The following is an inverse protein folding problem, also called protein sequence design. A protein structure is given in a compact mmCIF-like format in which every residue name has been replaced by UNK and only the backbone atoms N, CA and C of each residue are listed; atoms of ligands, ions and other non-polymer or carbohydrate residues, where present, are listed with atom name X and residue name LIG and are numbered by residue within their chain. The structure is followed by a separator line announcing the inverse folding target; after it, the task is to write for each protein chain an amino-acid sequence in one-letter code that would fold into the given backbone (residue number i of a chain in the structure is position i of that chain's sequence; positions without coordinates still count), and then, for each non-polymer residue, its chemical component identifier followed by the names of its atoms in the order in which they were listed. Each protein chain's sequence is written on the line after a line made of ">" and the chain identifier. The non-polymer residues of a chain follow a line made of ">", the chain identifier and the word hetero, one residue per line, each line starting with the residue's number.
data_IF_218273868255
#
_entry.id   IF_218273868255
#
_cell.length_a   1.000
_cell.length_b   1.000
_cell.length_c   1.000
_cell.angle_alpha   90.00
_cell.angle_beta   90.00
_cell.angle_gamma   90.00
#
_symmetry.space_group_name_H-M   'P 1'
#
loop_
_entity.id
_entity.type
_entity.pdbx_description
1 polymer ?
#
# COMPACT_ATOMS: atom_id res chain seq x y z
N UNK A 1 15.96 23.21 -25.94
CA UNK A 1 16.44 22.54 -25.02
C UNK A 1 15.70 22.59 -23.59
N UNK A 2 14.30 21.23 -23.16
CA UNK A 2 14.11 22.29 -22.45
C UNK A 2 14.43 20.98 -20.88
N UNK A 3 14.51 22.12 -19.55
CA UNK A 3 14.90 21.94 -18.30
C UNK A 3 13.73 21.24 -17.65
N UNK A 4 14.56 20.20 -16.96
CA UNK A 4 13.36 19.01 -16.09
C UNK A 4 14.56 19.07 -14.72
N UNK A 5 13.84 19.35 -13.57
CA UNK A 5 14.28 19.37 -12.32
C UNK A 5 13.92 17.86 -11.61
N UNK A 6 15.14 17.05 -10.80
CA UNK A 6 14.76 15.94 -9.77
C UNK A 6 14.46 16.14 -8.95
N UNK A 7 13.60 15.95 -8.36
CA UNK A 7 13.42 16.53 -6.57
C UNK A 7 13.99 15.68 -5.36
N UNK A 8 13.81 13.94 -5.94
CA UNK A 8 14.67 13.05 -5.30
C UNK A 8 15.39 12.03 -6.37
N UNK A 9 16.00 11.21 -6.04
CA UNK A 9 16.58 10.17 -6.44
C UNK A 9 15.85 9.62 -7.38
N UNK A 10 16.42 9.93 -8.55
CA UNK A 10 15.18 9.43 -9.94
C UNK A 10 16.31 8.35 -10.92
N UNK A 11 15.99 7.12 -10.56
CA UNK A 11 16.50 6.04 -11.67
C UNK A 11 17.31 6.48 -12.73
N UNK A 12 18.57 6.40 -13.51
CA UNK A 12 19.07 6.54 -14.47
C UNK A 12 18.29 6.44 -15.17
N UNK A 13 17.34 5.31 -15.58
CA UNK A 13 16.74 4.21 -16.76
C UNK A 13 15.45 5.20 -17.21
N UNK A 14 15.56 6.14 -15.97
CA UNK A 14 14.29 7.19 -16.52
C UNK A 14 14.69 8.39 -17.03
N UNK A 15 16.06 9.05 -16.63
CA UNK A 15 16.65 9.84 -17.20
C UNK A 15 17.68 9.83 -18.40
N UNK A 16 17.95 9.22 -18.08
CA UNK A 16 18.54 8.42 -19.76
C UNK A 16 17.66 8.03 -20.78
N UNK A 17 16.18 8.42 -20.68
CA UNK A 17 15.42 8.70 -21.80
C UNK A 17 15.19 10.22 -22.48
N UNK A 18 15.74 10.79 -21.57
CA UNK A 18 15.41 12.44 -21.79
C UNK A 18 16.39 12.34 -23.27
N UNK A 19 15.94 12.73 -24.13
CA UNK A 19 16.75 12.87 -25.22
C UNK A 19 17.79 14.12 -25.41
N UNK A 20 18.20 14.46 -26.73
CA UNK A 20 19.01 15.84 -26.70
C UNK A 20 17.93 17.15 -26.58
N UNK A 21 16.74 17.20 -26.39
CA UNK A 21 15.84 17.69 -26.29
C UNK A 21 15.44 18.11 -24.48
N UNK A 22 16.26 17.48 -23.38
CA UNK A 22 16.06 17.76 -22.44
C UNK A 22 17.30 17.79 -21.74
N UNK A 23 17.31 19.19 -20.58
CA UNK A 23 18.50 19.18 -19.95
C UNK A 23 18.00 18.64 -18.72
N UNK A 24 19.11 18.10 -17.45
CA UNK A 24 19.00 18.19 -16.09
C UNK A 24 19.32 19.16 -16.20
N UNK A 25 18.82 19.72 -14.68
CA UNK A 25 19.38 21.11 -13.85
C UNK A 25 18.65 21.19 -12.44
N UNK A 26 19.46 21.39 -11.50
CA UNK A 26 19.74 21.34 -10.39
C UNK A 26 18.62 21.91 -9.38
N UNK A 27 18.58 23.05 -9.86
CA UNK A 27 17.54 24.04 -9.56
C UNK A 27 16.19 24.08 -9.94
N UNK A 28 15.00 23.95 -9.23
CA UNK A 28 13.57 24.35 -9.64
C UNK A 28 13.32 25.21 -10.13
N UNK A 29 13.99 26.69 -10.18
CA UNK A 29 13.52 27.66 -10.58
C UNK A 29 13.68 27.61 -11.95
N UNK A 30 14.88 26.89 -12.49
CA UNK A 30 15.02 26.75 -13.95
C UNK A 30 13.98 25.48 -14.48
N UNK A 31 13.78 24.59 -13.72
CA UNK A 31 12.78 23.75 -14.51
C UNK A 31 11.22 24.21 -15.53
N UNK A 32 10.82 23.78 -16.27
CA UNK A 32 10.24 23.50 -17.21
C UNK A 32 9.22 22.27 -17.03
N UNK A 33 9.71 21.31 -16.36
CA UNK A 33 9.37 19.79 -16.04
C UNK A 33 10.18 19.40 -14.44
N UNK A 34 9.23 18.86 -13.40
CA UNK A 34 9.64 18.33 -12.56
C UNK A 34 9.57 16.58 -12.48
N UNK A 35 10.36 15.84 -12.24
CA UNK A 35 10.27 14.55 -12.06
C UNK A 35 10.08 14.43 -10.24
N UNK A 36 9.45 13.92 -9.76
CA UNK A 36 9.41 13.50 -8.20
C UNK A 36 8.74 12.39 -7.69
N UNK A 37 9.31 11.55 -6.66
CA UNK A 37 8.52 10.74 -6.43
C UNK A 37 8.29 10.93 -4.67
N UNK A 38 8.89 11.57 -3.46
CA UNK A 38 8.30 11.34 -1.91
C UNK A 38 8.38 12.90 -2.15
N UNK A 39 8.56 13.78 -2.33
CA UNK A 39 9.29 15.18 -1.91
C UNK A 39 7.77 15.53 -2.15
N UNK A 40 7.40 16.67 -1.24
CA UNK A 40 6.35 17.29 -0.69
C UNK A 40 6.66 18.47 -1.81
N UNK A 41 5.60 18.90 -2.71
CA UNK A 41 5.31 19.87 -3.29
C UNK A 41 4.30 21.35 -2.51
N UNK A 42 4.00 20.53 -1.65
CA UNK A 42 2.66 21.95 -1.01
C UNK A 42 3.38 22.95 -0.68
N UNK A 43 4.34 23.14 -0.09
CA UNK A 43 5.25 24.66 0.08
C UNK A 43 6.18 25.02 -0.74
N UNK A 44 6.08 24.93 -2.33
CA UNK A 44 7.32 24.74 -3.36
C UNK A 44 6.71 25.97 -4.03
N UNK A 45 7.27 26.96 -4.26
CA UNK A 45 6.96 27.97 -5.57
C UNK A 45 7.07 27.42 -6.63
N UNK A 46 6.53 27.41 -7.29
CA UNK A 46 6.22 27.12 -8.77
C UNK A 46 7.00 28.11 -9.86
N UNK A 47 8.16 28.16 -10.75
CA UNK A 47 8.73 29.15 -11.44
C UNK A 47 7.56 28.88 -12.33
N UNK A 48 7.74 30.13 -13.32
CA UNK A 48 6.03 30.72 -14.17
C UNK A 48 6.45 29.79 -15.85
N UNK A 49 7.74 29.16 -15.66
CA UNK A 49 7.90 28.60 -16.85
C UNK A 49 7.64 26.87 -16.67
N UNK A 50 7.09 26.27 -15.83
CA UNK A 50 6.57 25.28 -15.09
C UNK A 50 5.68 25.08 -15.92
N UNK A 51 5.76 23.77 -16.75
CA UNK A 51 4.43 23.09 -17.69
C UNK A 51 4.25 21.82 -17.33
N UNK A 52 4.91 20.94 -16.75
CA UNK A 52 4.54 19.31 -16.43
C UNK A 52 5.26 18.78 -14.54
N UNK A 53 4.49 18.07 -14.22
CA UNK A 53 5.33 17.47 -12.78
C UNK A 53 4.77 16.31 -13.13
N UNK A 54 5.91 14.83 -13.03
CA UNK A 54 5.51 13.37 -13.71
C UNK A 54 6.49 13.03 -11.81
N UNK A 55 4.97 12.35 -11.45
CA UNK A 55 5.24 11.45 -10.03
C UNK A 55 5.92 10.06 -10.21
N UNK A 56 6.94 9.81 -10.09
CA UNK A 56 7.32 8.46 -10.10
C UNK A 56 6.76 7.40 -8.96
N UNK A 57 5.21 7.52 -9.65
CA UNK A 57 4.32 6.32 -8.31
C UNK A 57 2.97 6.61 -8.72
N UNK A 58 2.05 5.82 -8.41
CA UNK A 58 0.62 6.18 -8.24
C UNK A 58 -0.18 7.14 -7.22
N UNK A 59 0.27 7.23 -6.26
CA UNK A 59 -0.33 8.53 -5.19
C UNK A 59 -0.17 9.73 -5.84
N UNK A 60 -0.51 11.06 -5.55
CA UNK A 60 -0.70 12.14 -6.07
C UNK A 60 -0.43 13.12 -5.22
N UNK A 61 -0.73 12.87 -3.52
CA UNK A 61 -1.07 13.38 -1.97
C UNK A 61 0.26 14.52 -1.99
N UNK A 62 1.46 14.35 -2.16
CA UNK A 62 2.46 15.23 -2.57
C UNK A 62 2.59 16.33 -3.08
N UNK A 63 1.66 16.57 -4.30
CA UNK A 63 1.77 17.59 -5.18
C UNK A 63 0.15 18.00 -5.18
N UNK A 64 0.47 19.61 -5.27
CA UNK A 64 -1.07 20.30 -4.87
C UNK A 64 -1.92 20.75 -6.13
N UNK A 65 -2.74 19.82 -6.67
CA UNK A 65 -3.24 19.71 -7.96
C UNK A 65 -4.11 20.61 -8.08
N UNK A 66 -4.69 21.23 -7.35
CA UNK A 66 -5.51 22.14 -7.40
C UNK A 66 -4.55 23.74 -7.87
N UNK A 67 -3.60 23.51 -7.39
CA UNK A 67 -2.55 25.14 -7.41
C UNK A 67 -2.09 24.82 -9.05
N UNK A 68 -1.58 23.55 -9.14
CA UNK A 68 -1.32 22.85 -10.22
C UNK A 68 -1.87 22.94 -11.39
N UNK A 69 -2.91 23.13 -11.61
CA UNK A 69 -4.58 23.00 -12.20
C UNK A 69 -4.29 24.79 -12.70
N UNK A 70 -4.84 25.52 -11.45
CA UNK A 70 -5.17 26.74 -11.70
C UNK A 70 -3.76 27.47 -12.40
N UNK A 71 -2.22 27.03 -12.15
CA UNK A 71 -1.97 27.54 -12.75
C UNK A 71 -0.98 26.50 -14.64
N UNK A 72 -2.22 25.87 -14.82
CA UNK A 72 -1.75 25.38 -16.16
C UNK A 72 -0.91 24.14 -16.01
N UNK A 73 -0.60 24.06 -15.03
CA UNK A 73 0.59 22.53 -14.87
C UNK A 73 0.07 21.48 -14.94
N UNK A 74 0.34 20.84 -16.02
CA UNK A 74 -0.44 18.78 -16.08
C UNK A 74 1.09 18.26 -15.08
N UNK A 75 -0.15 17.24 -14.48
CA UNK A 75 0.31 16.17 -13.60
C UNK A 75 0.34 14.92 -14.01
N UNK A 76 1.46 14.12 -13.56
CA UNK A 76 1.02 12.76 -14.67
C UNK A 76 1.87 11.89 -13.58
N UNK A 77 1.61 10.52 -13.37
CA UNK A 77 1.83 9.52 -12.11
C UNK A 77 1.78 8.32 -13.13
N UNK A 78 2.60 7.79 -12.32
CA UNK A 78 2.65 5.93 -12.49
C UNK A 78 1.97 4.59 -11.79
N UNK A 79 0.28 4.88 -12.31
CA UNK A 79 -0.58 3.70 -11.45
C UNK A 79 -0.10 2.64 -11.87
N UNK A 80 -0.01 1.71 -10.88
CA UNK A 80 -0.07 -0.30 -10.95
C UNK A 80 2.06 -0.73 -10.93
N UNK A 81 2.64 0.89 -11.19
CA UNK A 81 4.37 0.48 -11.02
C UNK A 81 4.57 -0.12 -9.80
N UNK A 82 4.03 -0.39 -8.78
CA UNK A 82 4.59 -0.80 -7.80
C UNK A 82 3.33 -2.05 -7.12
N UNK A 83 3.15 -2.21 -7.96
CA UNK A 83 1.84 -3.60 -7.67
C UNK A 83 2.16 -4.57 -7.16
N UNK A 84 3.14 -5.06 -8.03
CA UNK A 84 3.81 -6.33 -7.49
C UNK A 84 4.73 -6.12 -6.27
N UNK A 85 5.43 -5.32 -5.70
CA UNK A 85 5.85 -5.15 -4.80
C UNK A 85 4.71 -5.00 -3.39
N UNK A 86 4.01 -4.15 -3.86
CA UNK A 86 2.66 -4.33 -2.82
C UNK A 86 2.02 -5.48 -2.22
N UNK A 87 1.63 -6.08 -3.60
CA UNK A 87 1.09 -7.22 -3.06
C UNK A 87 2.37 -8.59 -2.20
N UNK A 88 3.39 -8.49 -2.46
CA UNK A 88 4.47 -9.48 -1.91
C UNK A 88 4.40 -9.00 -0.19
N UNK A 89 4.25 -7.44 0.02
CA UNK A 89 4.29 -7.18 1.26
C UNK A 89 3.04 -8.07 1.82
N UNK A 90 2.27 -7.27 1.24
CA UNK A 90 0.93 -7.86 1.71
C UNK A 90 0.76 -9.82 2.09
N UNK A 91 1.25 -10.25 1.14
CA UNK A 91 1.48 -11.26 0.87
C UNK A 91 2.43 -11.88 2.49
N UNK A 92 3.63 -11.32 2.39
CA UNK A 92 4.65 -11.03 4.19
C UNK A 92 3.54 -11.14 5.06
N UNK A 93 2.97 -9.77 5.39
CA UNK A 93 2.26 -9.98 6.16
C UNK A 93 0.90 -10.77 6.67
N UNK A 94 0.15 -11.22 5.58
CA UNK A 94 -0.49 -12.63 6.33
C UNK A 94 -0.04 -13.84 6.84
N UNK A 95 0.77 -14.30 6.30
CA UNK A 95 2.60 -14.92 7.00
C UNK A 95 2.44 -14.14 8.52
N UNK A 96 3.00 -13.50 8.48
CA UNK A 96 3.56 -12.72 10.11
C UNK A 96 2.38 -12.67 10.97
N UNK A 97 0.90 -12.21 10.21
CA UNK A 97 -0.52 -12.50 11.22
C UNK A 97 -0.80 -13.72 11.84
N UNK A 98 -0.56 -15.01 10.76
CA UNK A 98 -0.82 -15.74 10.88
C UNK A 98 -0.68 -16.97 12.18
N UNK A 99 0.82 -16.95 12.20
CA UNK A 99 1.52 -17.21 13.02
C UNK A 99 2.76 -16.14 14.15
N UNK A 100 3.44 -16.37 15.37
CA UNK A 100 4.12 -15.07 15.46
C UNK A 100 5.41 -15.58 15.51
N UNK A 101 5.57 -15.45 13.77
CA UNK A 101 7.29 -15.47 13.40
C UNK A 101 7.83 -14.39 13.91
N UNK A 102 7.58 -12.97 14.25
CA UNK A 102 8.30 -11.94 14.64
C UNK A 102 8.67 -11.92 16.11
N UNK A 103 7.68 -12.54 17.27
CA UNK A 103 7.71 -12.91 18.17
C UNK A 103 8.63 -14.14 18.52
N UNK A 104 8.91 -15.03 17.59
CA UNK A 104 9.75 -16.16 17.23
C UNK A 104 11.32 -15.89 17.64
N UNK A 105 10.93 -14.79 16.33
CA UNK A 105 12.69 -14.47 16.02
C UNK A 105 13.42 -13.51 17.47
N UNK A 106 12.30 -12.63 17.81
CA UNK A 106 12.81 -11.95 19.11
C UNK A 106 13.30 -12.94 20.23
N UNK A 107 12.56 -14.26 20.19
CA UNK A 107 12.76 -14.98 21.48
C UNK A 107 14.38 -15.52 20.92
N UNK A 108 14.77 -16.26 19.75
CA UNK A 108 15.66 -16.95 19.39
C UNK A 108 16.61 -15.86 19.78
N UNK A 109 16.67 -14.11 19.40
CA UNK A 109 17.86 -13.57 19.71
C UNK A 109 18.02 -13.35 21.30
N UNK A 110 17.14 -13.23 22.10
CA UNK A 110 17.08 -12.90 23.29
C UNK A 110 17.99 -14.20 24.16
N UNK A 111 17.71 -15.56 23.65
CA UNK A 111 18.31 -16.86 24.21
C UNK A 111 19.77 -16.93 23.23
N UNK A 112 20.05 -16.19 22.26
CA UNK A 112 21.27 -16.07 21.40
C UNK A 112 22.86 -16.61 23.00
N UNK A 113 23.44 -18.02 22.64
CA UNK A 113 24.37 -18.06 23.49
C UNK A 113 23.90 -19.01 24.23
N UNK A 114 23.05 -19.39 24.60
CA UNK A 114 22.69 -20.07 25.24
C UNK A 114 22.69 -21.57 24.87
N UNK A 115 23.39 -22.61 25.99
CA UNK A 115 23.86 -24.05 25.96
C UNK A 115 22.17 -24.74 25.28
N UNK A 116 21.74 -24.33 26.20
CA UNK A 116 20.36 -25.21 26.18
C UNK A 116 19.37 -25.23 25.68
N UNK A 117 19.39 -23.83 24.25
CA UNK A 117 18.81 -23.49 23.61
C UNK A 117 17.51 -23.90 23.33
N UNK A 118 18.59 -25.23 22.78
CA UNK A 118 17.40 -26.49 21.61
C UNK A 118 16.45 -27.34 22.66
N UNK A 119 16.58 -27.09 23.94
CA UNK A 119 15.56 -27.80 24.93
C UNK A 119 14.65 -26.83 25.25
N UNK A 120 14.95 -25.35 25.41
CA UNK A 120 13.97 -24.35 25.36
C UNK A 120 13.00 -23.80 24.27
N UNK A 121 13.53 -23.80 22.99
CA UNK A 121 12.98 -23.74 21.96
C UNK A 121 11.83 -24.94 21.80
N UNK A 122 11.54 -26.18 22.25
CA UNK A 122 10.88 -27.00 22.40
C UNK A 122 9.89 -26.96 23.03
N UNK A 123 9.88 -26.62 24.14
CA UNK A 123 9.06 -26.12 24.93
C UNK A 123 8.58 -24.70 24.98
N UNK A 124 9.08 -23.76 24.54
CA UNK A 124 8.84 -22.42 23.93
C UNK A 124 7.33 -22.23 22.53
N UNK A 125 8.38 -22.96 21.83
CA UNK A 125 7.45 -23.09 20.33
C UNK A 125 6.12 -23.12 20.06
N UNK A 126 4.96 -23.30 21.74
CA UNK A 126 3.52 -23.63 21.82
C UNK A 126 3.33 -22.09 21.71
N UNK A 127 4.14 -21.07 21.80
CA UNK A 127 3.88 -19.67 22.39
C UNK A 127 3.81 -18.90 21.18
N UNK A 128 4.33 -19.68 19.92
CA UNK A 128 4.35 -18.62 18.86
C UNK A 128 3.40 -19.39 17.94
N UNK A 129 2.79 -20.41 17.90
CA UNK A 129 2.09 -21.44 17.02
C UNK A 129 0.68 -20.42 16.47
N UNK A 130 0.27 -20.65 15.93
CA UNK A 130 -1.21 -19.58 14.99
C UNK A 130 -1.72 -20.75 13.92
N UNK A 131 -2.49 -20.58 12.84
CA UNK A 131 -3.06 -21.04 11.73
C UNK A 131 -2.62 -20.68 10.72
N UNK A 132 -3.22 -21.37 9.87
CA UNK A 132 -2.61 -21.78 8.49
C UNK A 132 -3.24 -21.19 7.47
N UNK A 133 -2.93 -20.39 6.54
CA UNK A 133 -3.73 -19.19 5.78
C UNK A 133 -4.95 -20.10 4.69
N UNK A 134 -4.42 -21.02 4.49
CA UNK A 134 -5.60 -22.25 3.45
C UNK A 134 -6.27 -22.14 4.27
N UNK A 135 -7.76 -22.11 3.12
CA UNK A 135 -9.28 -22.18 3.46
C UNK A 135 -9.77 -20.98 4.68
N UNK A 136 -8.75 -20.14 4.65
CA UNK A 136 -9.41 -18.91 5.89
C UNK A 136 -9.82 -17.71 4.86
N UNK A 137 -11.25 -17.54 5.51
CA UNK A 137 -11.71 -16.15 4.39
C UNK A 137 -10.89 -14.45 4.84
N UNK A 138 -10.59 -14.22 3.10
CA UNK A 138 -9.66 -12.87 3.03
C UNK A 138 -10.30 -11.85 2.38
N UNK A 139 -10.93 -10.81 3.16
CA UNK A 139 -11.86 -9.42 2.21
C UNK A 139 -10.73 -8.88 2.20
N UNK A 140 -10.97 -8.57 0.54
CA UNK A 140 -10.31 -7.52 -0.08
C UNK A 140 -10.77 -6.30 -0.21
N UNK A 141 -10.79 -5.22 0.43
CA UNK A 141 -11.75 -3.63 0.15
C UNK A 141 -10.77 -3.41 -0.95
N UNK A 142 -10.87 -2.96 -2.28
CA UNK A 142 -10.62 -2.39 -3.48
C UNK A 142 -10.23 -3.16 -4.08
N UNK A 143 -10.47 -3.31 -5.56
CA UNK A 143 -9.75 -4.06 -6.46
C UNK A 143 -9.43 -3.36 -7.63
N UNK A 144 -8.36 -2.23 -7.75
CA UNK A 144 -7.91 -1.80 -8.09
C UNK A 144 -6.43 -2.52 -8.45
N UNK A 145 -5.57 -1.35 -9.07
CA UNK A 145 -4.28 -2.58 -9.69
C UNK A 145 -3.25 -3.37 -8.29
N UNK A 146 -3.50 -3.13 -7.30
CA UNK A 146 -2.84 -4.01 -6.32
C UNK A 146 -3.84 -5.36 -5.80
N UNK A 147 -5.25 -4.66 -5.33
CA UNK A 147 -6.01 -5.44 -4.82
C UNK A 147 -6.74 -6.49 -5.94
N UNK A 148 -6.81 -6.20 -6.93
CA UNK A 148 -7.19 -7.50 -7.67
C UNK A 148 -5.43 -8.43 -7.93
N UNK A 149 -4.37 -8.31 -7.84
CA UNK A 149 -2.77 -9.05 -7.68
C UNK A 149 -3.46 -9.60 -5.86
N UNK A 150 -3.50 -8.86 -5.21
CA UNK A 150 -3.34 -9.88 -4.01
C UNK A 150 -4.74 -10.51 -3.87
N UNK A 151 -5.95 -10.00 -4.57
CA UNK A 151 -7.05 -11.22 -4.69
C UNK A 151 -6.45 -12.71 -5.24
N UNK A 152 -6.18 -12.51 -6.25
CA UNK A 152 -5.39 -13.12 -7.25
C UNK A 152 -4.18 -14.18 -6.55
N UNK A 153 -3.31 -13.78 -6.00
CA UNK A 153 -2.32 -14.50 -5.05
C UNK A 153 -3.26 -14.98 -3.85
N UNK A 154 -3.69 -14.11 -3.06
CA UNK A 154 -4.54 -15.19 -2.05
C UNK A 154 -5.12 -16.61 -2.57
N UNK A 155 -6.24 -16.32 -3.43
CA UNK A 155 -6.79 -17.15 -3.83
C UNK A 155 -5.92 -18.30 -4.43
N UNK A 156 -5.04 -18.24 -5.50
CA UNK A 156 -3.53 -19.10 -5.13
C UNK A 156 -2.84 -20.18 -4.03
N UNK A 157 -2.81 -19.56 -3.12
CA UNK A 157 -2.34 -19.88 -1.64
C UNK A 157 -3.45 -20.81 -1.37
N UNK A 158 -4.59 -20.83 -1.55
CA UNK A 158 -5.31 -21.70 -0.82
C UNK A 158 -6.48 -20.80 -0.31
N UNK A 159 -6.55 -19.59 -0.20
CA UNK A 159 -7.41 -18.91 0.69
C UNK A 159 -9.25 -18.82 -0.08
N UNK A 160 -9.94 -18.49 0.68
CA UNK A 160 -11.50 -18.00 0.30
C UNK A 160 -11.64 -16.38 -0.09
N UNK A 161 -11.51 -15.92 -1.09
CA UNK A 161 -11.35 -15.01 -1.25
C UNK A 161 -12.89 -13.62 -1.84
N UNK A 162 -13.02 -12.77 -0.78
CA UNK A 162 -13.97 -12.01 -0.74
C UNK A 162 -13.70 -10.72 -1.73
N UNK A 163 -13.97 -10.25 -2.86
CA UNK A 163 -13.60 -9.00 -3.48
C UNK A 163 -14.43 -7.82 -3.26
N UNK A 164 -14.60 -6.39 -2.63
CA UNK A 164 -15.52 -5.41 -2.50
C UNK A 164 -15.20 -4.48 -3.66
N UNK A 165 -15.01 -4.13 -4.44
CA UNK A 165 -15.06 -2.61 -5.22
C UNK A 165 -16.27 -1.89 -5.86
N UNK A 166 -17.10 -1.10 -5.50
CA UNK A 166 -17.92 -0.63 -6.36
C UNK A 166 -18.02 0.09 -7.69
N UNK A 167 -16.76 0.64 -7.40
CA UNK A 167 -15.65 1.30 -8.90
C UNK A 167 -15.12 0.69 -9.62
N UNK A 168 -15.13 -0.69 -9.41
CA UNK A 168 -14.43 -1.86 -10.14
C UNK A 168 -14.05 -1.21 -11.92
N UNK A 169 -12.92 -1.42 -12.16
CA UNK A 169 -12.96 -0.69 -13.69
C UNK A 169 -13.31 -2.21 -14.57
N UNK A 170 -13.76 -1.93 -15.58
CA UNK A 170 -13.50 -3.78 -16.67
C UNK A 170 -12.49 -4.31 -16.41
N UNK A 171 -11.71 -3.47 -16.87
CA UNK A 171 -9.91 -4.45 -16.42
C UNK A 171 -10.01 -5.28 -15.67
N UNK A 172 -9.84 -4.46 -14.19
CA UNK A 172 -9.25 -4.83 -13.57
C UNK A 172 -10.65 -6.30 -13.50
N UNK A 173 -11.62 -6.28 -13.27
CA UNK A 173 -12.69 -7.29 -13.85
C UNK A 173 -12.19 -8.69 -14.34
N UNK A 174 -11.70 -8.08 -15.46
CA UNK A 174 -11.37 -9.23 -16.31
C UNK A 174 -10.03 -10.19 -15.52
N UNK A 175 -9.29 -9.11 -15.16
CA UNK A 175 -8.09 -9.85 -14.06
C UNK A 175 -8.41 -10.65 -13.26
N UNK A 176 -9.22 -10.17 -12.40
CA UNK A 176 -9.67 -11.34 -11.43
C UNK A 176 -9.68 -12.47 -11.56
N UNK A 177 -9.59 -13.43 -10.80
CA UNK A 177 -9.58 -15.18 -11.10
C UNK A 177 -11.21 -15.44 -10.88
N UNK A 178 -11.50 -15.99 -11.57
CA UNK A 178 -13.26 -16.70 -11.22
C UNK A 178 -13.43 -17.34 -9.85
N UNK A 179 -12.09 -17.85 -9.11
CA UNK A 179 -12.22 -18.15 -7.68
C UNK A 179 -12.80 -17.04 -7.17
N UNK A 180 -12.65 -15.47 -7.08
CA UNK A 180 -12.76 -14.78 -6.35
C UNK A 180 -13.65 -14.41 -6.16
N UNK A 181 -14.95 -14.07 -4.74
CA UNK A 181 -16.05 -14.19 -4.56
C UNK A 181 -16.06 -12.75 -4.43
N UNK A 182 -17.32 -12.49 -5.71
CA UNK A 182 -17.95 -10.67 -5.90
C UNK A 182 -18.84 -10.08 -4.31
N UNK A 183 -18.61 -9.37 -3.70
CA UNK A 183 -19.10 -8.73 -2.66
C UNK A 183 -19.85 -7.38 -2.91
N UNK A 184 -21.15 -7.22 -2.82
CA UNK A 184 -21.69 -5.89 -3.11
C UNK A 184 -21.94 -5.31 -2.07
N UNK A 185 -21.87 -5.71 -0.75
CA UNK A 185 -21.86 -4.94 0.39
C UNK A 185 -20.60 -5.22 0.97
N UNK A 186 -19.82 -3.89 1.75
CA UNK A 186 -18.79 -4.35 2.51
C UNK A 186 -19.27 -4.92 4.31
N UNK A 187 -20.34 -4.75 4.60
CA UNK A 187 -21.08 -5.11 5.78
C UNK A 187 -20.35 -7.10 5.96
N UNK A 188 -20.47 -7.58 4.23
CA UNK A 188 -20.39 -9.04 4.04
C UNK A 188 -18.74 -9.55 4.56
N UNK A 189 -18.21 -8.51 3.78
CA UNK A 189 -16.55 -9.16 4.51
C UNK A 189 -16.46 -9.09 5.82
N UNK A 190 -16.72 -7.72 6.57
CA UNK A 190 -16.55 -7.65 7.86
C UNK A 190 -17.30 -8.90 8.76
N UNK A 191 -18.28 -9.39 8.61
CA UNK A 191 -18.97 -10.65 8.97
C UNK A 191 -18.41 -11.86 8.76
N UNK A 192 -17.93 -12.01 7.46
CA UNK A 192 -17.65 -13.12 7.08
C UNK A 192 -15.81 -13.92 6.94
N UNK A 193 -15.13 -12.75 7.15
CA UNK A 193 -13.61 -12.96 6.95
C UNK A 193 -13.20 -12.65 7.97
N UNK A 194 -12.14 -13.53 8.23
CA UNK A 194 -11.10 -13.99 8.85
C UNK A 194 -9.48 -12.68 8.71
N UNK A 195 -10.09 -12.30 7.67
CA UNK A 195 -8.32 -11.68 7.55
C UNK A 195 -8.92 -10.18 6.61
N UNK A 196 -9.07 -8.85 6.89
CA UNK A 196 -9.13 -8.03 6.08
C UNK A 196 -8.29 -7.41 5.69
N UNK A 197 -8.09 -6.88 4.11
CA UNK A 197 -6.98 -5.98 3.39
C UNK A 197 -7.27 -4.98 2.26
N UNK A 198 -7.06 -3.14 3.09
CA UNK A 198 -7.35 -2.27 2.24
C UNK A 198 -6.70 -1.83 1.07
N UNK A 199 -7.26 -1.84 -0.07
CA UNK A 199 -6.53 -1.43 -1.16
C UNK A 199 -7.47 0.10 -1.94
N UNK A 200 -8.09 1.09 -0.88
CA UNK A 200 -8.80 2.09 -1.46
C UNK A 200 -7.80 3.26 -1.44
N UNK A 201 -7.97 4.21 -2.03
CA UNK A 201 -7.57 5.47 -1.86
C UNK A 201 -8.09 6.33 -0.74
N UNK A 202 -7.14 7.26 0.02
CA UNK A 202 -7.80 8.47 0.74
C UNK A 202 -8.81 9.44 0.51
N UNK A 203 -9.92 9.40 0.57
CA UNK A 203 -11.11 9.80 -0.05
C UNK A 203 -11.74 10.46 1.44
N UNK A 204 -13.04 11.46 1.78
CA UNK A 204 -13.54 11.76 2.62
C UNK A 204 -14.44 10.53 2.45
N UNK A 205 -14.72 10.17 1.62
CA UNK A 205 -15.56 8.47 2.08
C UNK A 205 -14.81 7.07 2.21
N UNK A 206 -13.59 7.48 2.47
CA UNK A 206 -12.74 6.39 3.07
C UNK A 206 -12.08 6.59 4.46
N UNK A 207 -12.09 7.70 4.54
CA UNK A 207 -11.25 7.95 5.87
C UNK A 207 -12.00 7.80 6.62
N UNK A 208 -10.99 6.64 7.63
CA UNK A 208 -11.50 6.04 8.96
C UNK A 208 -13.10 5.09 8.70
N UNK A 209 -12.46 4.66 7.62
CA UNK A 209 -13.94 3.07 7.09
C UNK A 209 -13.78 1.96 8.08
N UNK A 210 -12.53 1.91 8.33
CA UNK A 210 -12.16 0.67 9.45
C UNK A 210 -12.15 1.68 11.38
N UNK A 211 -13.21 1.81 11.67
CA UNK A 211 -13.51 2.41 12.81
C UNK A 211 -14.75 1.28 13.60
N UNK A 212 -14.63 1.83 14.80
CA UNK A 212 -15.84 0.94 15.84
C UNK A 212 -16.86 0.27 15.15
N UNK A 213 -17.58 0.86 14.44
CA UNK A 213 -18.85 0.52 13.38
C UNK A 213 -18.51 -0.63 13.01
N UNK A 214 -17.51 -0.65 11.76
CA UNK A 214 -16.97 -1.66 11.31
C UNK A 214 -16.29 -2.88 12.07
N UNK A 215 -15.28 -2.69 13.10
CA UNK A 215 -15.19 -3.81 14.11
C UNK A 215 -16.13 -4.35 14.80
N UNK A 216 -17.42 -3.74 15.26
CA UNK A 216 -18.34 -4.58 16.09
C UNK A 216 -18.83 -5.05 15.18
N UNK A 217 -19.46 -4.82 13.60
CA UNK A 217 -19.35 -6.17 12.81
C UNK A 217 -18.39 -7.29 12.83
N UNK A 218 -17.16 -7.24 12.82
CA UNK A 218 -15.75 -7.84 12.03
C UNK A 218 -16.55 -9.25 13.30
N UNK A 219 -15.64 -10.44 12.95
CA UNK A 219 -15.35 -11.40 13.71
C UNK A 219 -14.00 -10.88 15.02
N UNK A 220 -14.76 -11.81 15.65
CA UNK A 220 -13.46 -11.85 17.23
C UNK A 220 -12.58 -12.60 16.42
N UNK A 221 -11.35 -12.03 16.76
CA UNK A 221 -9.95 -12.34 16.58
C UNK A 221 -9.70 -12.08 14.73
N UNK A 222 -10.46 -11.35 14.08
CA UNK A 222 -9.69 -10.72 12.73
C UNK A 222 -8.66 -10.28 12.81
N UNK A 223 -8.09 -10.43 11.93
CA UNK A 223 -7.25 -9.73 11.06
C UNK A 223 -7.08 -8.48 9.95
N UNK A 224 -6.09 -7.21 10.44
CA UNK A 224 -6.15 -6.10 9.55
C UNK A 224 -5.20 -5.62 8.60
N UNK A 225 -5.45 -5.45 7.57
CA UNK A 225 -3.70 -5.29 6.81
C UNK A 225 -4.26 -3.88 6.37
N UNK A 226 -3.25 -3.02 6.44
CA UNK A 226 -3.88 -1.96 5.88
C UNK A 226 -1.79 -1.10 5.31
N UNK A 227 -2.32 -1.90 3.76
CA UNK A 227 -0.97 -1.19 2.79
C UNK A 227 -1.39 -0.09 1.69
N UNK A 228 -2.32 1.01 1.80
CA UNK A 228 -3.12 1.58 1.21
C UNK A 228 -2.51 3.15 1.69
N UNK A 229 -3.37 3.45 3.23
CA UNK A 229 -2.94 4.91 3.68
C UNK A 229 -3.68 4.61 5.24
N UNK A 230 -2.69 5.49 5.58
CA UNK A 230 -2.87 5.71 7.82
C UNK A 230 -3.87 5.95 7.73
N UNK A 231 -4.74 7.36 7.32
CA UNK A 231 -6.16 7.87 7.59
C UNK A 231 -7.51 6.64 7.42
N UNK A 232 -7.07 5.53 6.80
CA UNK A 232 -8.12 4.83 6.30
C UNK A 232 -8.39 3.82 7.79
N UNK A 233 -7.55 3.87 8.36
CA UNK A 233 -8.15 3.08 10.20
C UNK A 233 -7.86 4.34 11.11
N UNK A 234 -9.08 4.03 12.09
CA UNK A 234 -8.90 5.01 13.02
C UNK A 234 -8.34 4.27 14.26
N UNK A 235 -7.14 5.17 14.50
CA UNK A 235 -6.50 4.53 15.58
C UNK A 235 -6.81 4.29 16.73
N UNK A 236 -7.84 5.15 17.61
CA UNK A 236 -8.45 5.13 19.02
C UNK A 236 -8.87 3.79 18.90
N UNK A 237 -9.71 3.43 18.15
CA UNK A 237 -10.73 1.92 17.45
C UNK A 237 -10.54 0.89 17.54
N UNK A 238 -9.02 1.29 16.82
CA UNK A 238 -8.01 0.00 16.82
C UNK A 238 -7.27 -0.27 18.18
N UNK A 239 -6.89 0.53 18.83
CA UNK A 239 -6.29 0.20 19.95
C UNK A 239 -7.39 -0.32 20.76
N UNK A 240 -8.41 -0.11 20.95
CA UNK A 240 -9.08 -0.88 21.61
C UNK A 240 -10.14 -2.16 21.41
N UNK A 241 -10.15 -2.33 19.70
CA UNK A 241 -10.16 -3.45 19.62
C UNK A 241 -8.98 -4.72 19.39
N UNK A 242 -7.76 -4.45 19.56
CA UNK A 242 -6.92 -5.02 19.84
C UNK A 242 -6.83 -5.31 21.20
N UNK A 243 -7.25 -4.54 22.13
CA UNK A 243 -7.10 -5.13 23.85
C UNK A 243 -8.44 -5.29 24.15
N UNK A 244 -9.18 -5.46 23.46
CA UNK A 244 -10.53 -6.51 23.46
C UNK A 244 -10.28 -7.34 22.84
N UNK A 245 -9.60 -7.58 22.31
CA UNK A 245 -9.16 -8.85 21.55
C UNK A 245 -9.86 -8.89 20.15
N UNK A 246 -11.17 -8.20 19.62
CA UNK A 246 -11.62 -8.23 18.68
C UNK A 246 -11.01 -8.15 17.50
N UNK A 247 -9.85 -7.32 17.18
CA UNK A 247 -8.37 -7.59 16.11
C UNK A 247 -7.62 -8.29 16.59
N UNK A 248 -6.94 -9.10 16.53
CA UNK A 248 -6.02 -9.98 16.98
C UNK A 248 -4.46 -9.40 16.62
N UNK A 249 -4.52 -9.27 15.31
CA UNK A 249 -3.13 -8.37 14.76
C UNK A 249 -3.41 -7.49 13.61
N UNK A 250 -3.17 -6.45 13.82
CA UNK A 250 -3.18 -5.17 12.60
C UNK A 250 -1.57 -5.18 11.83
N UNK A 251 -1.75 -5.01 10.85
CA UNK A 251 -0.19 -4.77 10.29
C UNK A 251 -0.74 -3.17 9.32
N UNK A 252 0.64 -2.68 9.39
CA UNK A 252 0.58 -1.63 8.72
C UNK A 252 1.74 -1.08 8.44
N UNK A 253 1.71 -0.37 7.06
CA UNK A 253 2.96 0.09 5.96
C UNK A 253 2.94 1.44 6.61
N UNK A 254 2.20 2.06 7.44
CA UNK A 254 2.08 3.53 7.83
C UNK A 254 2.10 3.95 9.54
N UNK A 255 3.36 3.36 10.13
CA UNK A 255 3.31 3.79 11.24
C UNK A 255 3.44 5.21 11.88
N UNK A 256 2.86 5.24 12.87
CA UNK A 256 2.59 6.57 13.30
C UNK A 256 3.16 6.60 15.30
N UNK A 257 3.27 7.66 16.00
CA UNK A 257 3.61 7.56 17.36
C UNK A 257 2.24 6.54 17.94
N UNK A 258 1.37 6.57 17.83
CA UNK A 258 0.42 5.63 18.53
C UNK A 258 0.77 4.24 18.29
N UNK A 259 0.13 4.13 16.48
CA UNK A 259 0.23 2.67 15.99
C UNK A 259 1.76 1.89 15.99
N UNK A 260 2.38 2.55 16.07
CA UNK A 260 3.94 2.06 16.63
C UNK A 260 4.11 1.45 18.29
N UNK A 261 3.47 2.26 19.16
CA UNK A 261 3.38 1.54 20.57
C UNK A 261 2.77 0.62 21.20
N UNK A 262 1.46 -0.09 19.89
CA UNK A 262 0.17 -0.75 20.25
C UNK A 262 0.91 -2.36 20.35
N UNK A 263 0.44 -2.83 20.86
CA UNK A 263 0.75 -4.33 21.43
C UNK A 263 -0.27 -5.27 19.98
N UNK A 264 0.62 -5.84 19.51
CA UNK A 264 -0.19 -6.58 18.10
C UNK A 264 -0.58 -5.96 16.85
N UNK A 265 0.20 -4.64 16.85
CA UNK A 265 0.63 -4.21 15.80
C UNK A 265 2.38 -4.62 15.08
N UNK A 266 2.49 -4.64 14.10
CA UNK A 266 2.97 -4.87 13.10
C UNK A 266 3.38 -3.77 11.84
N UNK A 267 4.62 -2.80 12.13
CA UNK A 267 4.47 -1.85 11.69
C UNK A 267 5.92 -1.89 10.00
N UNK A 268 5.28 -1.39 9.53
CA UNK A 268 7.25 -1.19 8.62
C UNK A 268 6.87 0.26 7.91
N UNK A 269 8.01 0.94 7.66
CA UNK A 269 8.20 2.10 7.20
C UNK A 269 7.84 2.20 6.35
N UNK A 270 6.60 1.85 5.38
CA UNK A 270 6.62 2.21 4.07
C UNK A 270 7.51 1.26 3.05
N UNK A 271 7.26 0.48 3.11
CA UNK A 271 8.25 -0.72 2.36
C UNK A 271 7.32 -1.14 1.34
N UNK A 272 6.10 -0.86 1.14
CA UNK A 272 5.00 -1.47 -0.08
C UNK A 272 5.82 -1.19 -1.77
N UNK A 273 6.09 -0.15 -1.74
CA UNK A 273 7.14 -0.13 -3.16
C UNK A 273 8.34 0.27 -3.15
N UNK A 274 8.89 -0.30 -1.74
CA UNK A 274 10.62 0.45 -1.94
C UNK A 274 10.74 -1.44 -1.85
N UNK A 275 10.91 -2.21 -3.85
CA UNK A 275 11.79 -2.92 -4.28
C UNK A 275 12.76 -2.17 -5.50
N UNK A 276 13.66 -2.89 -6.41
CA UNK A 276 14.74 -2.57 -7.61
C UNK A 276 13.41 -2.37 -8.33
N UNK A 277 12.84 -3.85 -8.35
CA UNK A 277 11.80 -4.06 -9.23
C UNK A 277 10.75 -2.57 -9.81
N UNK A 278 10.22 -1.89 -8.37
CA UNK A 278 9.37 -1.09 -8.29
C UNK A 278 9.60 0.08 -8.57
N UNK A 279 10.96 0.45 -7.97
CA UNK A 279 11.80 1.95 -8.81
C UNK A 279 12.11 2.13 -10.03
N UNK A 280 12.14 0.80 -11.02
CA UNK A 280 12.32 0.59 -12.32
C UNK A 280 11.07 0.70 -13.05
N UNK A 281 10.57 0.08 -12.65
CA UNK A 281 8.98 0.16 -12.99
C UNK A 281 8.15 1.10 -13.37
N UNK A 282 8.12 2.13 -11.97
CA UNK A 282 7.75 3.50 -11.51
C UNK A 282 8.72 4.31 -12.86
N UNK A 283 10.09 4.50 -13.37
CA UNK A 283 10.34 5.13 -14.36
C UNK A 283 10.60 4.23 -15.65
N UNK A 284 10.44 3.45 -16.26
CA UNK A 284 10.51 2.31 -17.62
C UNK A 284 9.21 2.91 -18.08
N UNK A 285 7.79 3.37 -17.52
CA UNK A 285 6.62 3.13 -18.22
C UNK A 285 6.30 1.62 -19.09
N UNK A 286 7.02 0.37 -18.43
CA UNK A 286 6.96 -0.71 -18.50
C UNK A 286 5.47 -1.44 -18.58
N UNK A 287 4.76 -0.90 -18.16
CA UNK A 287 3.42 -0.80 -17.98
C UNK A 287 2.99 -0.17 -18.68
N UNK A 288 2.64 -0.07 -20.04
CA UNK A 288 2.04 0.00 -20.91
C UNK A 288 0.94 1.59 -20.36
N UNK A 289 1.03 2.92 -20.41
CA UNK A 289 0.59 3.63 -20.19
C UNK A 289 -0.63 3.36 -20.92
N UNK A 290 -1.71 2.41 -20.95
CA UNK A 290 -2.60 2.42 -21.96
C UNK A 290 -3.29 4.14 -21.51
N UNK A 291 -3.24 4.25 -22.88
CA UNK A 291 -3.36 5.58 -22.91
C UNK A 291 -5.08 6.46 -22.57
N UNK A 292 -5.47 5.08 -22.00
CA UNK A 292 -6.78 5.22 -21.76
C UNK A 292 -6.68 5.08 -19.71
N UNK A 293 -5.78 5.02 -18.98
CA UNK A 293 -5.51 4.82 -17.68
C UNK A 293 -4.38 5.80 -17.35
N UNK A 294 -3.89 6.80 -18.28
CA UNK A 294 -3.28 8.05 -17.76
C UNK A 294 -4.10 8.84 -17.32
N UNK A 295 -4.62 9.05 -15.68
CA UNK A 295 -5.36 10.39 -15.32
C UNK A 295 -4.30 12.00 -15.42
N UNK A 296 -5.33 12.57 -16.36
CA UNK A 296 -4.61 13.90 -17.33
C UNK A 296 -5.49 14.55 -15.80
N UNK A 297 -5.24 15.17 -14.77
CA UNK A 297 -5.31 15.85 -14.01
C UNK A 297 -5.17 16.94 -14.88
N UNK A 298 -6.62 17.88 -15.64
CA UNK A 298 -6.58 18.89 -16.13
C UNK A 298 -7.54 19.55 -15.20
N UNK A 299 -7.18 20.58 -14.30
CA UNK A 299 -8.39 21.40 -13.58
C UNK A 299 -9.34 22.29 -14.86
N UNK A 300 -10.87 21.59 -14.97
CA UNK A 300 -12.14 22.14 -15.04
C UNK A 300 -12.23 23.76 -14.68
#
# INVERSE_FOLDING_TARGET
>A
MRNICCLNQISHYGTDRLTGDYKLVDDIKDAEGILVRSASLHETEFPSGLQAIARAGAGVNNIPLDECAKKGIVVFNTPGANKNGVKELVLAGLFLTSRDVVGGIEWCREHAGEEDISKKMEKSKKAFAGNEIRGKKLGVIGLGAIGCEVANAAAALGMEVYGYDPFISVNAAWMLSRSVKHIMDVNTIYKDCDYITVHVPLLDSTKEMINKDAFDQMKDGVVILNYARDLLVNDDDMAEALKSGKVKKYITDFPNAKTSAMDGVIATPHLGASTEESEDNCQHGKYHCDSASGRIYRGV
#
